data_IF_048938144135
#
_entry.id   IF_048938144135
#
_cell.length_a   1.000
_cell.length_b   1.000
_cell.length_c   1.000
_cell.angle_alpha   90.00
_cell.angle_beta   90.00
_cell.angle_gamma   90.00
#
_symmetry.space_group_name_H-M   'P 1'
#
loop_
_entity.id
_entity.type
_entity.pdbx_description
1 polymer ?
#
# COMPACT_ATOMS: atom_id res chain seq x y z
N UNK A 1 -0.11 -20.83 -3.39
CA UNK A 1 0.13 -20.26 -2.10
C UNK A 1 -1.37 -19.38 -1.89
N UNK A 2 -1.93 -18.58 -2.57
CA UNK A 2 -3.57 -18.36 -2.18
C UNK A 2 -4.25 -19.00 -2.51
N UNK A 3 -4.44 -20.26 -3.05
CA UNK A 3 -5.41 -21.33 -3.38
C UNK A 3 -5.31 -22.05 -1.81
N UNK A 4 -4.49 -22.25 -0.72
CA UNK A 4 -4.53 -22.68 0.15
C UNK A 4 -5.14 -21.88 1.34
N UNK A 5 -5.02 -20.42 1.12
CA UNK A 5 -5.82 -19.25 1.90
C UNK A 5 -7.06 -19.94 1.53
N UNK A 6 -7.66 -19.70 0.21
CA UNK A 6 -9.15 -19.85 0.02
C UNK A 6 -9.88 -20.64 0.24
N UNK A 7 -8.48 -22.33 0.53
CA UNK A 7 -9.03 -23.34 1.01
C UNK A 7 -9.32 -23.38 2.34
N UNK A 8 -9.18 -22.46 3.44
CA UNK A 8 -9.23 -22.52 4.56
C UNK A 8 -10.59 -22.03 4.78
N UNK A 9 -11.38 -21.15 3.81
CA UNK A 9 -12.56 -20.92 4.06
C UNK A 9 -13.73 -21.86 3.47
N UNK A 10 -13.15 -23.18 3.27
CA UNK A 10 -14.00 -24.24 2.87
C UNK A 10 -14.52 -24.88 4.15
N UNK A 11 -13.66 -24.65 5.13
CA UNK A 11 -13.75 -25.53 6.52
C UNK A 11 -13.26 -24.84 7.49
N UNK A 12 -13.28 -23.58 8.34
CA UNK A 12 -12.61 -22.47 9.04
C UNK A 12 -11.80 -23.38 10.13
N UNK A 13 -11.13 -24.02 10.42
CA UNK A 13 -10.65 -24.38 11.29
C UNK A 13 -9.35 -23.36 12.09
N UNK A 14 -9.76 -22.65 13.28
CA UNK A 14 -8.78 -21.61 14.11
C UNK A 14 -7.62 -21.98 13.70
N UNK A 15 -6.95 -23.00 13.67
CA UNK A 15 -5.11 -23.03 13.66
C UNK A 15 -5.04 -23.61 12.47
N UNK A 16 -5.92 -23.48 11.14
CA UNK A 16 -5.42 -23.49 9.55
C UNK A 16 -5.27 -22.01 9.07
N UNK A 17 -6.69 -21.08 10.01
CA UNK A 17 -6.46 -19.86 9.55
C UNK A 17 -4.92 -19.51 9.97
N UNK A 18 -4.77 -19.31 11.51
CA UNK A 18 -3.74 -18.51 11.17
C UNK A 18 -2.00 -19.08 11.42
N UNK A 19 -1.83 -20.48 10.81
CA UNK A 19 -1.22 -20.94 9.88
C UNK A 19 -1.15 -20.15 8.37
N UNK A 20 -1.68 -20.48 7.32
CA UNK A 20 -1.93 -19.93 6.44
C UNK A 20 -1.50 -17.88 6.41
N UNK A 21 -2.07 -17.86 7.30
CA UNK A 21 -1.52 -15.93 7.73
C UNK A 21 -0.70 -16.11 7.90
N UNK A 22 0.49 -17.17 8.93
CA UNK A 22 1.80 -16.52 8.61
C UNK A 22 2.63 -16.92 7.86
N UNK A 23 1.85 -17.83 6.82
CA UNK A 23 2.57 -18.58 5.46
C UNK A 23 2.63 -17.43 4.39
N UNK A 24 1.63 -16.35 4.70
CA UNK A 24 1.20 -15.55 3.50
C UNK A 24 1.94 -14.18 3.92
N UNK A 25 2.27 -13.82 5.23
CA UNK A 25 3.05 -12.94 5.78
C UNK A 25 4.64 -12.97 4.78
N UNK A 26 5.12 -14.47 5.27
CA UNK A 26 6.59 -14.93 4.59
C UNK A 26 6.53 -14.56 3.16
N UNK A 27 5.69 -15.18 2.59
CA UNK A 27 5.61 -15.20 0.60
C UNK A 27 5.72 -13.36 1.02
N UNK A 28 4.54 -12.67 0.97
CA UNK A 28 4.76 -11.42 0.86
C UNK A 28 6.28 -10.39 1.38
N UNK A 29 6.43 -10.94 2.17
CA UNK A 29 7.73 -10.09 2.31
C UNK A 29 8.71 -10.83 1.08
N UNK A 30 9.13 -12.16 0.90
CA UNK A 30 9.74 -12.53 -0.27
C UNK A 30 9.66 -11.51 -1.57
N UNK A 31 8.01 -11.90 -2.33
CA UNK A 31 7.38 -11.15 -3.46
C UNK A 31 7.89 -10.07 -3.33
N UNK A 32 7.99 -9.23 -2.46
CA UNK A 32 7.49 -7.62 -2.23
C UNK A 32 9.08 -7.20 -2.45
N UNK A 33 10.16 -8.15 -1.78
CA UNK A 33 11.56 -7.96 -2.00
C UNK A 33 12.00 -8.20 -3.34
N UNK A 34 11.49 -9.20 -3.96
CA UNK A 34 11.86 -9.49 -5.16
C UNK A 34 11.66 -8.70 -5.99
N UNK A 35 10.16 -8.25 -6.23
CA UNK A 35 9.95 -7.49 -7.02
C UNK A 35 10.54 -5.89 -6.87
N UNK A 36 10.22 -5.59 -5.91
CA UNK A 36 10.98 -4.49 -6.25
C UNK A 36 12.81 -4.87 -6.40
N UNK A 37 13.91 -5.50 -6.02
CA UNK A 37 14.70 -5.59 -6.74
C UNK A 37 14.54 -6.15 -8.43
N UNK A 38 13.53 -7.02 -8.83
CA UNK A 38 13.44 -7.21 -10.19
C UNK A 38 13.12 -5.56 -11.28
N UNK A 39 12.51 -5.03 -10.45
CA UNK A 39 11.92 -3.24 -11.13
C UNK A 39 13.10 -2.78 -10.99
N UNK A 40 14.41 -2.79 -10.08
CA UNK A 40 15.14 -2.06 -10.03
C UNK A 40 16.41 -2.56 -11.01
N UNK A 41 16.85 -3.66 -10.91
CA UNK A 41 17.90 -4.62 -12.39
C UNK A 41 16.95 -4.47 -13.41
N UNK A 42 16.01 -4.18 -14.06
CA UNK A 42 15.13 -3.64 -15.16
C UNK A 42 14.89 -2.42 -15.39
N UNK A 43 15.50 -1.45 -14.67
CA UNK A 43 15.52 0.08 -14.74
C UNK A 43 16.62 0.72 -14.77
N UNK A 44 16.72 2.29 -14.90
CA UNK A 44 17.43 2.61 -15.13
C UNK A 44 17.08 4.13 -14.75
N UNK A 45 18.02 5.10 -13.91
CA UNK A 45 17.97 5.88 -13.38
C UNK A 45 16.82 7.09 -13.89
N UNK A 46 16.82 6.83 -15.07
CA UNK A 46 15.69 7.79 -16.00
C UNK A 46 14.12 7.65 -15.85
N UNK A 47 14.72 6.05 -16.06
CA UNK A 47 12.89 4.70 -16.29
C UNK A 47 12.38 4.36 -15.17
N UNK A 48 13.41 4.23 -13.85
CA UNK A 48 12.56 3.38 -12.63
C UNK A 48 11.32 4.16 -12.07
N UNK A 49 10.86 5.93 -12.09
CA UNK A 49 9.84 6.18 -11.94
C UNK A 49 8.90 5.63 -13.01
N UNK A 50 8.73 5.60 -13.95
CA UNK A 50 7.94 5.73 -15.38
C UNK A 50 7.56 3.91 -14.77
N UNK A 51 8.63 3.25 -14.80
CA UNK A 51 8.50 1.76 -14.74
C UNK A 51 7.86 1.25 -13.59
N UNK A 52 7.90 2.43 -12.14
CA UNK A 52 7.70 2.22 -11.22
C UNK A 52 6.06 2.33 -10.98
N UNK A 53 5.45 3.24 -11.86
CA UNK A 53 4.21 3.83 -11.96
C UNK A 53 3.85 2.87 -13.03
N UNK A 54 3.77 2.40 -13.67
CA UNK A 54 2.99 0.97 -15.02
C UNK A 54 3.28 -0.28 -14.11
N UNK A 55 3.90 -0.29 -13.35
CA UNK A 55 3.83 -1.97 -12.71
C UNK A 55 2.98 -1.50 -11.20
N UNK A 56 2.75 0.01 -10.82
CA UNK A 56 1.82 -0.23 -9.67
C UNK A 56 0.52 0.05 -10.01
N UNK A 57 -0.14 0.54 -11.32
CA UNK A 57 -1.36 0.49 -12.03
C UNK A 57 -1.77 -0.88 -12.50
N UNK A 58 -0.44 -1.79 -13.30
CA UNK A 58 -1.03 -3.37 -13.11
C UNK A 58 -1.00 -3.48 -11.82
N UNK A 59 -0.52 -3.58 -10.78
CA UNK A 59 -0.94 -4.16 -9.66
C UNK A 59 -2.07 -4.09 -9.24
N UNK A 60 -2.57 -2.48 -9.16
CA UNK A 60 -3.73 -2.35 -8.52
C UNK A 60 -4.89 -2.48 -9.85
N UNK A 61 -5.04 -3.13 -10.73
CA UNK A 61 -6.00 -3.53 -12.13
C UNK A 61 -6.72 -4.32 -10.96
N UNK A 62 -6.29 -5.32 -10.47
CA UNK A 62 -6.22 -6.31 -9.42
C UNK A 62 -7.43 -5.91 -8.07
N UNK A 63 -6.94 -5.02 -7.79
CA UNK A 63 -8.07 -4.29 -6.65
C UNK A 63 -9.56 -3.92 -7.54
N UNK A 64 -9.53 -3.31 -8.52
CA UNK A 64 -10.67 -3.03 -9.59
C UNK A 64 -11.56 -3.84 -10.16
N UNK A 65 -11.03 -5.09 -10.33
CA UNK A 65 -11.77 -6.49 -11.09
C UNK A 65 -12.14 -7.32 -9.77
N UNK A 66 -11.34 -6.97 -8.59
CA UNK A 66 -11.62 -8.34 -7.75
C UNK A 66 -13.01 -7.49 -7.36
N UNK A 67 -12.69 -6.34 -6.71
CA UNK A 67 -14.22 -5.34 -5.93
C UNK A 67 -15.31 -5.51 -6.74
N UNK A 68 -14.57 -5.54 -8.33
CA UNK A 68 -16.18 -5.42 -9.36
C UNK A 68 -16.88 -6.98 -9.30
N UNK A 69 -16.10 -7.67 -9.30
CA UNK A 69 -16.57 -8.85 -8.78
C UNK A 69 -17.65 -9.05 -7.83
N UNK A 70 -16.82 -9.08 -6.67
CA UNK A 70 -17.25 -8.91 -4.87
C UNK A 70 -19.04 -7.84 -5.12
N UNK A 71 -18.97 -6.93 -6.05
CA UNK A 71 -20.09 -5.97 -6.17
C UNK A 71 -21.03 -6.71 -7.02
N UNK A 72 -20.98 -7.17 -7.94
CA UNK A 72 -21.71 -7.84 -8.54
C UNK A 72 -22.51 -9.18 -7.35
N UNK A 73 -21.38 -9.49 -7.17
CA UNK A 73 -22.05 -11.23 -6.29
C UNK A 73 -22.88 -10.78 -5.32
N UNK A 74 -22.38 -9.50 -4.49
CA UNK A 74 -23.41 -9.25 -3.64
C UNK A 74 -24.73 -7.95 -3.60
N UNK A 75 -25.25 -7.82 -5.08
CA UNK A 75 -25.90 -7.49 -5.43
C UNK A 75 -27.16 -8.16 -4.76
N UNK A 76 -27.94 -7.26 -4.18
CA UNK A 76 -29.21 -7.65 -3.61
C UNK A 76 -29.71 -8.88 -3.14
N UNK A 77 -28.65 -9.12 -1.73
CA UNK A 77 -28.65 -9.97 -1.05
C UNK A 77 -28.06 -9.26 0.54
N UNK A 78 -29.41 -9.38 1.55
CA UNK A 78 -29.47 -9.17 2.82
C UNK A 78 -28.76 -10.26 4.07
N UNK A 79 -28.85 -11.35 3.33
CA UNK A 79 -28.25 -12.33 4.40
C UNK A 79 -26.79 -13.53 3.43
N UNK A 80 -25.89 -13.44 4.18
CA UNK A 80 -24.77 -14.27 3.50
C UNK A 80 -24.84 -15.72 3.75
N UNK A 81 -25.70 -16.22 2.56
CA UNK A 81 -25.88 -17.39 3.29
C UNK A 81 -24.69 -18.62 3.05
N UNK A 82 -24.28 -19.22 4.02
CA UNK A 82 -23.52 -19.81 3.80
C UNK A 82 -22.70 -20.64 3.29
N UNK A 83 -23.59 -20.90 1.99
CA UNK A 83 -23.30 -21.53 0.70
C UNK A 83 -23.09 -20.90 -0.75
N UNK A 84 -22.26 -20.32 -0.39
CA UNK A 84 -21.41 -19.57 -1.83
C UNK A 84 -19.99 -19.74 -1.52
N UNK A 85 -19.69 -20.62 -1.43
CA UNK A 85 -18.30 -21.41 -1.98
C UNK A 85 -18.43 -21.82 -3.47
N UNK A 86 -18.31 -20.38 -4.48
CA UNK A 86 -17.81 -21.10 -5.28
C UNK A 86 -17.35 -19.52 -6.24
N UNK A 87 -15.96 -19.84 -6.01
CA UNK A 87 -14.84 -18.98 -7.02
C UNK A 87 -13.68 -19.94 -6.97
N UNK A 88 -12.98 -21.06 -7.54
CA UNK A 88 -12.13 -21.47 -8.13
C UNK A 88 -11.82 -20.35 -9.54
N UNK A 89 -11.28 -19.08 -9.52
CA UNK A 89 -10.45 -18.61 -11.11
C UNK A 89 -9.05 -19.29 -10.55
N UNK A 90 -8.96 -20.26 -11.80
CA UNK A 90 -7.22 -20.46 -12.43
C UNK A 90 -6.57 -19.19 -12.53
N UNK A 91 -5.64 -18.35 -11.63
CA UNK A 91 -4.50 -18.29 -12.09
C UNK A 91 -3.72 -19.44 -12.35
N UNK A 92 -3.23 -19.72 -13.79
CA UNK A 92 -2.22 -20.70 -13.77
C UNK A 92 -1.12 -19.34 -14.06
N UNK A 93 -0.33 -19.16 -13.38
CA UNK A 93 0.87 -18.20 -13.96
C UNK A 93 2.00 -19.92 -14.34
N UNK A 94 2.20 -20.03 -15.24
CA UNK A 94 2.73 -20.78 -16.60
C UNK A 94 4.21 -20.63 -15.98
N UNK A 95 4.68 -21.18 -14.31
CA UNK A 95 5.88 -21.18 -13.84
C UNK A 95 6.58 -21.56 -15.40
N UNK A 96 7.13 -20.25 -15.75
CA UNK A 96 8.75 -20.52 -16.72
C UNK A 96 10.01 -20.66 -15.66
N UNK A 97 9.70 -22.17 -15.16
CA UNK A 97 11.46 -21.99 -14.37
C UNK A 97 12.71 -21.41 -14.76
N UNK A 98 13.05 -20.21 -15.03
CA UNK A 98 14.89 -20.23 -15.30
C UNK A 98 15.88 -21.03 -14.32
N UNK A 99 15.62 -21.94 -14.92
CA UNK A 99 16.30 -23.08 -14.24
C UNK A 99 17.78 -22.07 -14.17
N UNK A 100 18.49 -21.18 -12.96
CA UNK A 100 19.59 -20.46 -12.75
C UNK A 100 20.38 -21.83 -11.76
N UNK A 101 21.06 -22.64 -12.60
CA UNK A 101 22.31 -23.61 -11.96
C UNK A 101 23.36 -22.94 -10.96
N UNK A 102 23.21 -22.48 -10.16
CA UNK A 102 24.39 -22.10 -9.16
C UNK A 102 24.55 -23.15 -8.16
N UNK A 103 25.79 -23.34 -7.95
CA UNK A 103 26.73 -24.50 -6.70
C UNK A 103 25.77 -24.51 -5.16
N UNK A 104 25.04 -25.29 -4.88
CA UNK A 104 24.65 -25.26 -3.34
C UNK A 104 25.38 -24.80 -1.66
N UNK A 105 26.60 -24.97 -2.41
CA UNK A 105 27.59 -24.21 -1.04
C UNK A 105 27.75 -22.90 -0.94
N UNK A 106 27.47 -22.02 -1.78
CA UNK A 106 27.08 -20.66 -1.60
C UNK A 106 26.13 -19.65 -1.11
N UNK A 107 25.16 -20.68 -0.93
CA UNK A 107 23.63 -19.76 -0.68
C UNK A 107 23.04 -19.34 0.93
N UNK A 108 23.84 -20.38 1.82
CA UNK A 108 23.50 -19.36 3.10
C UNK A 108 24.45 -18.89 3.68
N UNK A 109 25.68 -18.29 2.71
CA UNK A 109 26.99 -17.08 3.23
C UNK A 109 25.78 -16.20 2.52
N UNK A 110 25.57 -15.99 1.47
CA UNK A 110 24.77 -15.02 0.75
C UNK A 110 23.72 -14.58 1.31
N UNK A 111 22.85 -15.71 1.70
CA UNK A 111 21.85 -15.00 2.41
C UNK A 111 21.85 -14.02 3.44
N UNK A 112 23.26 -14.88 4.84
CA UNK A 112 23.84 -14.10 6.02
C UNK A 112 23.93 -12.67 5.40
N UNK A 113 24.90 -12.78 4.18
CA UNK A 113 25.29 -11.20 3.61
C UNK A 113 24.48 -10.07 3.63
N UNK A 114 23.38 -10.92 2.97
CA UNK A 114 22.31 -9.89 2.64
C UNK A 114 21.14 -9.47 3.83
N UNK A 115 21.19 -10.21 4.78
CA UNK A 115 20.67 -9.78 5.76
C UNK A 115 21.59 -8.87 7.10
N UNK A 116 23.05 -8.99 6.84
CA UNK A 116 24.06 -7.70 7.38
C UNK A 116 23.71 -6.32 6.67
N UNK A 117 23.61 -6.83 5.23
CA UNK A 117 23.41 -5.65 4.51
C UNK A 117 22.18 -4.80 4.71
N UNK A 118 21.30 -5.66 4.95
CA UNK A 118 19.92 -4.97 5.50
C UNK A 118 19.83 -4.61 6.65
N UNK A 119 20.41 -4.72 7.50
CA UNK A 119 20.59 -4.72 9.10
C UNK A 119 21.62 -3.15 8.92
N UNK A 120 22.50 -2.97 8.07
CA UNK A 120 23.85 -2.08 8.06
C UNK A 120 23.21 -0.98 7.15
N UNK A 121 22.14 -0.87 6.22
CA UNK A 121 21.32 0.12 5.55
C UNK A 121 20.39 0.56 6.28
N UNK A 122 19.76 -0.38 7.41
CA UNK A 122 18.59 0.44 8.03
C UNK A 122 19.19 1.28 8.93
N UNK A 123 20.58 1.37 9.56
CA UNK A 123 20.98 2.75 9.84
C UNK A 123 21.40 3.33 9.13
N UNK A 124 21.36 3.56 7.76
CA UNK A 124 22.01 5.07 7.22
C UNK A 124 21.07 6.09 6.97
N UNK A 125 21.57 7.03 6.87
CA UNK A 125 20.80 8.63 7.20
C UNK A 125 20.03 8.92 6.43
N UNK A 126 19.77 8.34 4.98
CA UNK A 126 18.95 8.15 3.84
C UNK A 126 17.67 7.07 4.26
N UNK A 127 18.14 5.92 4.35
CA UNK A 127 17.29 4.82 5.01
C UNK A 127 16.36 5.48 6.80
N UNK A 128 17.01 5.88 7.43
CA UNK A 128 16.47 6.20 8.56
C UNK A 128 15.25 7.40 8.26
N UNK A 129 15.39 8.10 7.06
CA UNK A 129 14.50 9.09 6.67
C UNK A 129 13.62 9.30 5.98
N UNK A 130 13.77 7.74 5.00
CA UNK A 130 12.67 7.28 4.30
C UNK A 130 11.76 6.48 5.25
N UNK A 131 12.05 5.64 5.81
CA UNK A 131 11.16 4.49 6.80
C UNK A 131 10.54 5.35 7.82
N UNK A 132 10.71 7.11 7.86
CA UNK A 132 9.55 8.05 8.48
C UNK A 132 8.19 8.04 7.57
N UNK A 133 8.78 8.35 6.24
CA UNK A 133 7.74 8.04 5.19
C UNK A 133 7.35 6.65 4.67
N UNK A 134 8.07 5.85 4.97
CA UNK A 134 7.47 4.20 4.83
C UNK A 134 6.44 3.90 6.14
N UNK A 135 7.06 4.51 6.98
CA UNK A 135 6.08 4.16 8.38
C UNK A 135 4.54 5.19 7.90
N UNK A 136 4.74 6.24 7.32
CA UNK A 136 3.74 6.61 7.14
C UNK A 136 2.55 5.96 6.30
N UNK A 137 3.52 5.41 4.87
CA UNK A 137 2.62 4.26 3.86
C UNK A 137 1.79 3.12 4.49
N UNK A 138 2.41 2.86 5.64
CA UNK A 138 2.60 1.57 6.40
C UNK A 138 1.21 1.72 7.05
N UNK A 139 0.93 3.03 8.01
CA UNK A 139 -0.39 3.62 8.93
C UNK A 139 -1.02 3.68 7.77
N UNK A 140 -1.22 4.23 6.50
CA UNK A 140 -2.06 4.74 5.91
C UNK A 140 -2.79 3.33 4.67
N UNK A 141 -1.74 2.35 4.64
CA UNK A 141 -2.68 0.77 3.85
C UNK A 141 -3.32 0.41 4.74
N UNK A 142 -3.00 0.07 6.19
CA UNK A 142 -4.12 -0.26 7.18
C UNK A 142 -5.31 0.61 7.01
N UNK A 143 -5.24 1.93 7.07
CA UNK A 143 -6.77 2.59 7.16
C UNK A 143 -7.38 2.43 6.13
N UNK A 144 -6.72 2.91 4.42
CA UNK A 144 -7.56 2.61 3.51
C UNK A 144 -8.17 1.36 3.36
N UNK A 145 -7.47 0.33 3.51
CA UNK A 145 -7.77 -0.98 3.04
C UNK A 145 -8.30 -2.11 4.20
N UNK A 146 -8.75 -1.58 5.60
CA UNK A 146 -8.65 -2.53 6.70
C UNK A 146 -10.29 -1.42 7.31
N UNK A 147 -9.52 -0.46 8.33
CA UNK A 147 -10.12 0.42 8.80
C UNK A 147 -11.57 1.60 8.29
N UNK A 148 -11.17 1.98 6.95
CA UNK A 148 -11.99 2.77 6.04
C UNK A 148 -13.08 2.21 5.72
N UNK A 149 -12.95 1.39 4.98
CA UNK A 149 -13.98 0.41 4.38
C UNK A 149 -15.10 -0.40 5.39
N UNK A 150 -14.60 -0.45 6.91
CA UNK A 150 -15.40 -1.00 7.95
C UNK A 150 -15.85 0.27 8.86
N UNK A 151 -15.34 1.18 8.79
CA UNK A 151 -16.59 2.57 9.08
C UNK A 151 -17.54 2.90 7.83
N UNK A 152 -17.30 2.44 7.03
CA UNK A 152 -18.29 2.69 6.16
C UNK A 152 -19.27 1.78 6.31
N UNK A 153 -19.01 0.54 6.53
CA UNK A 153 -19.85 -0.80 6.97
C UNK A 153 -20.90 -0.52 7.89
N UNK A 154 -20.10 0.20 9.03
CA UNK A 154 -20.43 0.55 10.29
C UNK A 154 -21.79 1.70 10.23
N UNK A 155 -21.62 2.56 9.89
CA UNK A 155 -22.74 3.75 9.34
C UNK A 155 -24.55 3.44 9.03
N UNK A 156 -24.88 2.90 10.12
CA UNK A 156 -26.43 2.78 9.90
C UNK A 156 -27.38 3.47 8.92
N UNK A 157 -27.06 5.10 8.96
CA UNK A 157 -27.23 6.14 8.51
C UNK A 157 -27.28 5.56 6.83
N UNK A 158 -26.23 4.44 6.00
CA UNK A 158 -26.02 4.55 4.75
C UNK A 158 -27.05 3.71 4.74
N UNK A 159 -28.02 2.85 5.43
CA UNK A 159 -29.06 1.72 5.20
C UNK A 159 -28.77 0.56 4.80
N UNK A 160 -29.57 -0.12 4.31
CA UNK A 160 -29.56 -1.53 4.04
C UNK A 160 -28.38 -2.04 2.60
N UNK A 161 -27.80 -0.96 1.87
CA UNK A 161 -27.10 -1.08 0.96
C UNK A 161 -25.06 -0.91 1.56
N UNK A 162 -25.39 -1.19 2.67
CA UNK A 162 -23.90 -0.70 3.88
C UNK A 162 -23.03 -1.66 2.94
N UNK A 163 -23.29 -3.06 3.46
CA UNK A 163 -22.34 -3.85 2.82
C UNK A 163 -21.79 -3.43 1.26
N UNK A 164 -22.59 -3.21 -0.10
CA UNK A 164 -21.84 -3.08 -1.29
C UNK A 164 -21.26 -1.62 -1.27
N UNK A 165 -21.36 -0.78 -0.45
CA UNK A 165 -20.78 0.48 -0.63
C UNK A 165 -19.65 0.05 0.35
N UNK A 166 -19.00 -0.72 0.91
CA UNK A 166 -17.84 -1.57 1.30
C UNK A 166 -16.74 -2.03 -0.19
N UNK A 167 -17.86 -3.03 -0.98
CA UNK A 167 -16.72 -3.16 -2.48
C UNK A 167 -16.90 -2.23 -3.26
N UNK A 168 -17.98 -1.28 -3.36
CA UNK A 168 -17.77 0.05 -4.15
C UNK A 168 -16.48 1.20 -3.56
N UNK A 169 -16.10 1.40 -2.72
CA UNK A 169 -15.21 1.61 -1.76
C UNK A 169 -13.67 1.39 -2.28
N UNK A 170 -13.90 -0.20 -2.38
CA UNK A 170 -12.67 -1.35 -2.90
C UNK A 170 -12.39 -0.63 -4.13
N UNK A 171 -13.58 -0.45 -5.65
CA UNK A 171 -13.31 -0.16 -6.32
C UNK A 171 -12.62 1.33 -6.58
N UNK A 172 -13.29 2.29 -6.25
CA UNK A 172 -13.24 3.88 -6.16
C UNK A 172 -11.42 3.76 -5.79
N UNK A 173 -10.82 2.74 -4.66
CA UNK A 173 -9.56 2.98 -4.42
C UNK A 173 -8.87 2.39 -5.87
N UNK A 174 -9.04 1.34 -5.96
CA UNK A 174 -8.37 0.92 -7.62
C UNK A 174 -8.54 2.04 -8.32
N UNK A 175 -9.89 2.47 -8.88
CA UNK A 175 -9.78 3.38 -9.53
C UNK A 175 -8.50 4.57 -9.57
N UNK A 176 -8.65 5.23 -8.28
CA UNK A 176 -7.86 6.32 -7.59
C UNK A 176 -6.04 5.67 -8.02
N UNK A 177 -5.47 4.47 -7.18
CA UNK A 177 -4.29 4.24 -7.41
C UNK A 177 -4.30 3.74 -9.14
N UNK A 178 -4.79 3.31 -9.88
CA UNK A 178 -4.54 3.19 -11.43
C UNK A 178 -4.66 4.80 -11.70
N UNK A 179 -5.12 5.80 -11.42
CA UNK A 179 -5.12 6.59 -12.06
C UNK A 179 -3.55 7.22 -11.46
N UNK A 180 -3.38 7.08 -10.47
CA UNK A 180 -2.08 8.07 -9.67
C UNK A 180 -0.75 7.06 -10.39
N UNK A 181 -0.93 6.12 -10.65
CA UNK A 181 0.38 5.07 -11.13
C UNK A 181 0.38 5.21 -12.48
N UNK A 182 -0.63 5.31 -13.06
CA UNK A 182 -0.86 5.85 -14.79
C UNK A 182 0.12 7.33 -14.79
N UNK A 183 -0.80 7.85 -14.18
CA UNK A 183 -0.52 9.39 -14.73
C UNK A 183 0.46 10.02 -13.87
N UNK A 184 0.91 9.63 -12.84
CA UNK A 184 2.66 10.25 -12.52
C UNK A 184 3.52 9.24 -12.84
N UNK A 185 3.71 8.01 -12.94
CA UNK A 185 4.30 7.33 -13.72
C UNK A 185 5.07 7.89 -15.04
N UNK A 186 3.58 8.58 -15.53
CA UNK A 186 3.97 9.26 -16.40
C UNK A 186 4.42 10.36 -17.29
N UNK A 187 3.88 11.02 -16.26
CA UNK A 187 4.84 12.35 -15.45
C UNK A 187 6.27 12.47 -14.92
N UNK A 188 6.69 11.29 -14.94
CA UNK A 188 7.70 11.08 -13.92
C UNK A 188 9.02 11.15 -15.35
N UNK A 189 8.22 10.58 -16.37
CA UNK A 189 9.39 10.39 -17.90
C UNK A 189 9.58 11.62 -18.38
N UNK A 190 9.04 12.82 -18.12
CA UNK A 190 9.54 14.01 -18.39
C UNK A 190 10.47 14.84 -17.18
N UNK A 191 11.38 14.70 -17.60
CA UNK A 191 12.51 15.04 -16.10
C UNK A 191 12.64 16.84 -16.32
N UNK A 192 11.69 16.98 -16.52
CA UNK A 192 11.35 18.62 -16.05
C UNK A 192 10.81 18.91 -14.78
N UNK A 193 10.17 17.56 -14.44
CA UNK A 193 9.07 17.49 -12.90
C UNK A 193 9.96 16.71 -12.40
N UNK A 194 10.49 16.72 -11.58
CA UNK A 194 10.75 15.43 -10.22
C UNK A 194 10.00 14.72 -9.29
N UNK A 195 10.33 13.84 -8.63
CA UNK A 195 9.71 12.92 -7.66
C UNK A 195 8.87 13.84 -6.73
N UNK A 196 9.22 14.91 -5.90
CA UNK A 196 8.36 15.47 -5.24
C UNK A 196 7.28 16.22 -5.83
N UNK A 197 6.73 17.01 -6.75
CA UNK A 197 5.92 17.53 -7.43
C UNK A 197 4.24 16.10 -7.04
N UNK A 198 5.12 15.29 -7.23
CA UNK A 198 3.57 14.00 -7.41
C UNK A 198 3.56 13.68 -5.46
N UNK A 199 4.79 13.45 -5.06
CA UNK A 199 4.54 13.45 -3.32
C UNK A 199 3.45 14.33 -2.70
N UNK A 200 3.83 16.06 -3.34
CA UNK A 200 3.26 17.35 -2.53
C UNK A 200 1.98 17.03 -2.80
N UNK A 201 1.39 16.46 -3.98
CA UNK A 201 0.14 16.36 -4.68
C UNK A 201 -0.38 15.21 -3.61
N UNK A 202 0.35 13.92 -3.56
CA UNK A 202 -0.32 12.91 -3.00
C UNK A 202 -0.64 13.06 -1.25
N UNK A 203 0.28 14.16 -0.66
CA UNK A 203 0.13 14.61 0.48
C UNK A 203 -1.14 15.55 0.66
N UNK A 204 -1.44 16.18 -0.24
CA UNK A 204 -2.98 17.66 -0.02
C UNK A 204 -3.71 16.50 -0.73
N UNK A 205 -3.65 15.82 -1.10
CA UNK A 205 -5.09 14.55 -1.44
C UNK A 205 -5.32 13.72 -0.45
N UNK A 206 -4.15 13.14 -0.24
CA UNK A 206 -4.61 12.60 1.57
C UNK A 206 -5.32 13.53 2.66
N UNK A 207 -4.51 14.96 2.86
CA UNK A 207 -4.83 15.95 3.71
C UNK A 207 -6.66 16.00 4.16
N UNK A 208 -6.83 16.45 1.87
CA UNK A 208 -8.24 16.60 1.57
C UNK A 208 -8.93 15.50 2.01
N UNK A 209 -9.13 14.07 1.97
CA UNK A 209 -9.51 13.05 1.76
C UNK A 209 -9.62 12.96 3.40
N UNK A 210 -8.85 12.88 4.56
CA UNK A 210 -8.77 12.96 5.99
C UNK A 210 -9.42 14.03 6.34
N UNK A 211 -9.56 14.86 5.88
CA UNK A 211 -10.23 16.19 6.42
C UNK A 211 -12.02 16.34 6.05
N UNK A 212 -12.25 15.69 4.62
CA UNK A 212 -13.87 14.89 4.47
C UNK A 212 -13.92 13.72 5.53
N UNK A 213 -13.50 12.97 5.56
CA UNK A 213 -13.70 11.43 6.01
C UNK A 213 -14.05 11.85 7.87
N UNK A 214 -12.90 13.12 8.08
CA UNK A 214 -13.49 13.62 9.68
C UNK A 214 -14.70 14.63 9.51
N UNK A 215 -15.02 14.90 8.82
CA UNK A 215 -16.30 15.74 8.48
C UNK A 215 -17.49 14.75 8.55
N UNK A 216 -17.68 13.97 7.59
CA UNK A 216 -19.10 12.66 7.09
C UNK A 216 -18.91 11.31 7.89
N UNK A 217 -17.82 10.89 8.72
CA UNK A 217 -17.73 9.89 9.44
C UNK A 217 -18.14 10.27 10.79
N UNK A 218 -18.71 9.23 11.46
CA UNK A 218 -18.74 9.26 13.03
C UNK A 218 -17.59 8.80 14.04
N UNK A 219 -17.31 9.56 14.73
CA UNK A 219 -15.70 9.57 15.48
C UNK A 219 -16.15 7.83 15.69
N UNK A 220 -17.19 7.48 16.16
CA UNK A 220 -16.87 5.82 17.19
C UNK A 220 -16.55 5.14 15.91
N UNK A 221 -16.87 5.02 14.18
CA UNK A 221 -17.14 4.26 13.35
C UNK A 221 -16.20 3.05 13.28
N UNK A 222 -15.08 2.88 13.54
CA UNK A 222 -13.92 2.12 13.69
C UNK A 222 -13.95 0.85 14.59
N UNK A 223 -14.73 1.41 16.18
CA UNK A 223 -14.76 0.75 16.95
C UNK A 223 -16.53 0.30 17.75
N UNK A 224 -17.30 0.63 16.07
CA UNK A 224 -18.11 0.30 16.67
C UNK A 224 -18.95 -0.94 16.95
N UNK A 225 -20.07 -1.50 17.56
CA UNK A 225 -20.24 -2.51 17.84
C UNK A 225 -21.02 -3.57 16.25
N UNK A 226 -21.03 -4.46 16.39
CA UNK A 226 -21.89 -5.09 15.32
C UNK A 226 -22.80 -5.01 14.73
N UNK A 227 -23.74 -4.48 15.84
CA UNK A 227 -25.05 -3.41 15.46
C UNK A 227 -25.02 -1.96 14.58
N UNK A 228 -23.66 -1.77 14.58
CA UNK A 228 -23.07 -0.38 13.61
C UNK A 228 -23.68 0.58 14.92
N UNK A 229 -23.02 2.23 14.10
CA UNK A 229 -23.14 3.29 14.99
C UNK A 229 -23.90 4.04 13.94
N UNK A 230 -25.54 4.69 15.63
CA UNK A 230 -26.26 6.23 14.77
C UNK A 230 -25.58 7.25 14.68
N UNK A 231 -24.46 7.43 15.66
CA UNK A 231 -23.37 8.65 16.15
C UNK A 231 -24.03 9.72 15.01
N UNK A 232 -24.01 11.08 15.57
CA UNK A 232 -24.06 11.61 14.37
C UNK A 232 -22.56 12.22 13.92
N UNK A 233 -22.31 12.38 12.98
CA UNK A 233 -21.32 13.10 12.00
C UNK A 233 -21.05 14.27 11.99
N UNK A 234 -19.74 15.39 11.88
CA UNK A 234 -20.43 16.71 11.84
C UNK A 234 -21.15 17.20 10.78
N UNK A 235 -21.04 16.46 9.68
CA UNK A 235 -21.99 16.87 8.20
C UNK A 235 -22.98 15.48 8.23
N UNK A 236 -24.00 15.09 8.01
CA UNK A 236 -25.30 14.36 7.48
C UNK A 236 -24.70 13.28 6.62
N UNK A 237 -23.91 12.27 7.44
CA UNK A 237 -23.42 11.52 6.59
C UNK A 237 -23.95 10.99 5.48
N UNK A 238 -22.98 11.77 3.91
CA UNK A 238 -23.30 10.71 2.51
C UNK A 238 -22.29 9.59 1.73
N UNK A 239 -22.97 9.08 1.15
CA UNK A 239 -22.60 7.72 0.47
C UNK A 239 -21.90 8.44 -0.51
N UNK A 240 -21.90 9.61 -1.13
CA UNK A 240 -21.56 10.14 -2.09
C UNK A 240 -19.97 10.77 -1.64
N UNK A 241 -19.95 11.52 -0.85
CA UNK A 241 -18.95 11.65 0.27
C UNK A 241 -17.33 10.51 0.43
N UNK A 242 -18.43 9.62 1.28
CA UNK A 242 -17.44 8.58 1.39
C UNK A 242 -16.88 7.75 0.60
N UNK A 243 -17.41 7.86 -1.14
CA UNK A 243 -16.92 6.88 -2.54
C UNK A 243 -15.85 7.85 -2.68
N UNK A 244 -16.19 9.09 -2.74
CA UNK A 244 -15.42 9.91 -2.72
C UNK A 244 -13.79 9.72 -2.39
N UNK A 245 -14.05 10.05 -0.82
CA UNK A 245 -12.83 9.77 -0.31
C UNK A 245 -12.00 8.63 -0.49
N UNK A 246 -12.65 7.36 -1.16
CA UNK A 246 -11.88 5.99 -1.36
C UNK A 246 -11.28 6.68 -2.12
N UNK A 247 -11.54 7.17 -3.85
CA UNK A 247 -10.99 7.32 -4.43
C UNK A 247 -9.66 8.13 -4.19
N UNK A 248 -9.84 9.66 -3.51
CA UNK A 248 -8.75 10.33 -3.26
C UNK A 248 -7.94 9.57 -2.37
N UNK A 249 -8.15 8.30 -1.50
CA UNK A 249 -6.88 7.65 -0.79
C UNK A 249 -6.41 6.90 -1.67
N UNK A 250 -6.94 6.24 -2.40
CA UNK A 250 -6.23 5.45 -4.14
C UNK A 250 -4.98 6.30 -4.55
N UNK A 251 -5.52 7.28 -5.06
CA UNK A 251 -4.73 8.26 -5.56
C UNK A 251 -3.42 8.75 -4.88
N UNK A 252 -3.93 9.16 -3.14
CA UNK A 252 -2.52 9.60 -2.60
C UNK A 252 -1.31 8.40 -2.04
N UNK A 253 -2.28 7.27 -2.06
CA UNK A 253 -1.53 5.87 -1.98
C UNK A 253 -0.62 5.87 -2.82
N UNK A 254 -0.94 5.63 -4.54
CA UNK A 254 -0.38 5.02 -5.44
C UNK A 254 0.74 6.37 -5.61
N UNK A 255 0.67 7.86 -5.43
CA UNK A 255 1.68 8.76 -5.40
C UNK A 255 2.66 8.45 -4.46
N UNK A 256 2.87 8.65 -3.17
CA UNK A 256 3.61 7.93 -2.55
C UNK A 256 4.37 6.54 -2.54
N UNK A 257 4.14 5.22 -3.29
CA UNK A 257 4.36 3.98 -3.12
C UNK A 257 5.44 4.41 -4.24
N UNK A 258 4.47 4.77 -5.54
CA UNK A 258 5.22 5.24 -7.00
C UNK A 258 6.50 5.76 -6.84
N UNK A 259 6.52 6.64 -6.06
CA UNK A 259 7.44 7.55 -5.62
C UNK A 259 8.89 6.88 -4.98
N UNK A 260 8.56 6.26 -3.39
CA UNK A 260 9.23 5.74 -2.65
C UNK A 260 10.02 4.19 -3.63
N UNK A 261 9.24 3.81 -4.20
CA UNK A 261 9.80 2.26 -4.88
C UNK A 261 10.76 3.24 -6.10
N UNK A 262 10.48 4.19 -6.65
CA UNK A 262 11.30 5.04 -7.44
C UNK A 262 12.85 5.66 -6.69
N UNK A 263 12.79 6.46 -5.62
CA UNK A 263 13.88 6.79 -5.16
C UNK A 263 14.91 5.88 -4.05
N UNK A 264 14.07 4.60 -3.83
CA UNK A 264 14.68 3.66 -3.22
C UNK A 264 15.76 2.56 -4.34
N UNK A 265 15.04 2.22 -5.45
CA UNK A 265 15.81 1.95 -6.64
C UNK A 265 16.71 2.70 -7.46
N UNK A 266 16.76 3.80 -7.04
CA UNK A 266 17.87 5.12 -7.55
C UNK A 266 18.79 5.25 -6.83
N UNK A 267 18.55 5.18 -5.04
CA UNK A 267 19.40 5.42 -4.60
C UNK A 267 20.40 4.60 -4.00
N UNK A 268 19.43 2.90 -4.29
CA UNK A 268 19.89 1.69 -3.72
C UNK A 268 20.26 0.82 -5.04
N UNK A 269 20.26 0.96 -6.06
CA UNK A 269 20.47 0.07 -7.36
C UNK A 269 21.25 -1.08 -7.21
N UNK A 270 22.59 -0.76 -6.79
CA UNK A 270 23.13 -1.81 -6.27
C UNK A 270 23.21 -2.60 -5.35
N UNK A 271 22.28 -2.54 -4.25
CA UNK A 271 22.04 -3.00 -2.89
C UNK A 271 20.53 -2.87 -2.74
N UNK A 272 19.55 -3.35 -3.79
CA UNK A 272 18.28 -2.91 -4.04
C UNK A 272 17.54 -3.78 -3.35
N UNK A 273 17.59 -5.41 -3.43
CA UNK A 273 17.37 -6.22 -2.51
C UNK A 273 17.20 -6.39 -1.06
N UNK A 274 18.18 -5.92 0.00
CA UNK A 274 18.11 -5.25 0.93
C UNK A 274 17.68 -4.10 1.40
N UNK A 275 17.62 -3.30 0.20
CA UNK A 275 16.64 -2.05 0.43
C UNK A 275 15.43 -2.16 0.59
N UNK A 276 14.69 -2.75 -0.69
CA UNK A 276 13.38 -2.92 -0.38
C UNK A 276 12.89 -4.48 0.82
N UNK A 277 14.27 -4.96 1.21
CA UNK A 277 13.53 -5.42 2.22
C UNK A 277 13.59 -4.52 3.83
N UNK A 278 13.94 -3.96 4.19
CA UNK A 278 14.01 -2.73 5.04
C UNK A 278 12.69 -2.36 5.09
N UNK A 279 12.69 -1.75 3.61
CA UNK A 279 11.35 -0.71 3.42
C UNK A 279 9.84 -1.48 3.91
N UNK A 280 9.61 -2.62 3.15
CA UNK A 280 8.74 -3.73 2.98
C UNK A 280 8.68 -4.29 4.99
N UNK A 281 9.90 -3.85 5.97
CA UNK A 281 9.80 -4.26 6.99
C UNK A 281 9.16 -3.27 7.91
N UNK A 282 9.59 -2.05 7.82
CA UNK A 282 9.05 -0.72 8.16
C UNK A 282 7.85 -0.61 7.73
N UNK A 283 7.03 -0.38 6.71
CA UNK A 283 5.54 -0.69 6.01
C UNK A 283 4.84 -1.77 6.91
N UNK A 284 5.57 -3.35 6.96
CA UNK A 284 4.83 -3.95 7.82
C UNK A 284 4.10 -3.49 8.95
N UNK A 285 5.56 -3.42 9.59
CA UNK A 285 5.13 -3.30 11.31
C UNK A 285 4.24 -1.81 11.60
N UNK A 286 4.50 -0.67 10.64
CA UNK A 286 3.70 -0.13 11.21
C UNK A 286 2.09 -0.31 10.30
N UNK A 287 1.86 -1.16 9.48
CA UNK A 287 0.42 -1.20 9.49
C UNK A 287 -0.54 -2.69 10.22
N UNK A 288 0.85 -3.31 10.75
CA UNK A 288 0.26 -4.20 11.90
C UNK A 288 0.36 -3.82 13.49
N UNK A 289 0.78 -2.60 13.73
CA UNK A 289 0.67 -1.41 14.69
C UNK A 289 -0.58 -0.98 14.56
N UNK A 290 -1.13 -0.29 13.47
CA UNK A 290 -2.20 0.10 12.91
C UNK A 290 -3.64 -0.35 13.54
N UNK A 291 -2.94 -1.68 12.77
CA UNK A 291 -4.41 -3.19 12.93
C UNK A 291 -4.44 -2.63 14.27
N UNK A 292 -3.54 -2.61 14.96
CA UNK A 292 -3.36 -3.02 16.05
C UNK A 292 -4.48 -2.00 17.48
N UNK A 293 -3.92 -0.87 16.93
CA UNK A 293 -4.82 0.26 17.47
C UNK A 293 -5.87 0.62 16.98
N UNK A 294 -6.15 0.63 15.74
CA UNK A 294 -7.61 0.56 15.54
C UNK A 294 -8.83 0.47 16.04
N UNK A 295 -8.29 -0.35 16.32
CA UNK A 295 -9.53 -1.35 17.49
C UNK A 295 -9.80 -0.75 18.80
N UNK A 296 -9.18 0.31 19.08
CA UNK A 296 -8.70 1.04 20.40
C UNK A 296 -9.00 2.53 20.42
N UNK A 297 -8.89 2.99 19.20
CA UNK A 297 -8.56 4.60 18.92
C UNK A 297 -10.18 5.17 18.66
N UNK A 298 -10.52 6.37 18.80
CA UNK A 298 -11.19 6.56 17.72
C UNK A 298 -11.22 7.22 16.53
N UNK A 299 -11.56 7.40 15.35
CA UNK A 299 -11.50 8.02 14.16
C UNK A 299 -11.04 8.88 13.85
N UNK A 300 -10.95 10.18 14.67
CA UNK A 300 -10.40 11.45 14.40
C UNK A 300 -8.61 11.43 15.44
N UNK A 301 -8.24 10.44 16.23
CA UNK A 301 -6.88 10.21 16.86
C UNK A 301 -6.34 9.27 15.69
N UNK A 302 -7.01 8.64 14.81
CA UNK A 302 -6.33 7.86 13.83
C UNK A 302 -5.70 8.68 12.17
N UNK A 303 -7.20 9.23 12.01
CA UNK A 303 -6.79 10.86 10.83
C UNK A 303 -5.57 11.41 11.60
N UNK A 304 -6.00 12.19 13.01
CA UNK A 304 -5.01 12.89 13.21
C UNK A 304 -3.11 12.23 13.14
N UNK A 305 -3.37 11.14 13.77
CA UNK A 305 -1.94 10.26 13.34
C UNK A 305 -1.32 10.53 11.59
N UNK A 306 -2.33 10.45 10.91
CA UNK A 306 -2.09 10.11 9.64
C UNK A 306 -1.98 11.65 9.00
N UNK A 307 -2.11 12.65 9.57
CA UNK A 307 -2.03 13.84 9.42
C UNK A 307 -0.09 14.41 9.67
N UNK A 308 -0.13 13.93 11.16
CA UNK A 308 1.09 14.27 11.92
C UNK A 308 2.61 13.10 11.32
N UNK A 309 1.82 11.72 10.75
CA UNK A 309 3.09 11.32 10.22
C UNK A 309 3.06 11.38 8.77
N UNK A 310 1.97 12.18 8.30
CA UNK A 310 2.25 12.15 6.73
C UNK A 310 2.80 13.51 6.25
N UNK A 311 2.98 14.48 7.20
CA UNK A 311 3.76 15.85 7.50
C UNK A 311 5.15 15.60 7.79
N UNK A 312 5.39 14.69 8.41
CA UNK A 312 6.81 14.56 8.75
C UNK A 312 7.33 13.59 7.67
N UNK A 313 6.63 12.52 6.74
CA UNK A 313 6.83 12.05 6.26
C UNK A 313 7.35 12.20 4.54
N UNK A 314 6.22 13.07 3.77
CA UNK A 314 6.56 14.24 3.46
C UNK A 314 7.89 15.44 3.26
N UNK A 315 8.10 15.84 4.27
CA UNK A 315 9.44 16.40 5.49
C UNK A 315 10.71 15.60 4.85
N UNK A 316 10.59 14.32 5.30
CA UNK A 316 11.70 13.29 5.36
C UNK A 316 11.93 12.88 3.96
N UNK A 317 10.85 12.40 3.38
CA UNK A 317 11.35 12.64 1.49
C UNK A 317 11.69 13.67 0.86
N UNK A 318 11.65 14.63 0.80
CA UNK A 318 11.81 15.83 0.36
C UNK A 318 13.29 15.71 0.53
N UNK A 319 14.04 15.79 1.74
CA UNK A 319 15.34 15.72 2.32
C UNK A 319 16.20 15.20 1.71
N UNK A 320 15.50 13.60 1.68
CA UNK A 320 16.53 12.39 0.80
C UNK A 320 16.39 12.50 -0.43
N UNK A 321 15.33 12.88 -1.55
CA UNK A 321 15.52 13.45 -2.43
C UNK A 321 16.37 14.81 -2.88
N UNK A 322 16.39 15.95 -2.31
CA UNK A 322 17.27 16.95 -2.22
C UNK A 322 19.05 16.57 -1.95
N UNK A 323 18.99 15.69 -1.12
CA UNK A 323 21.00 14.95 -1.12
C UNK A 323 20.88 14.42 -1.80
N UNK A 324 19.72 13.42 -2.35
CA UNK A 324 19.97 12.37 -3.49
C UNK A 324 20.74 13.38 -5.05
N UNK A 325 19.93 14.62 -5.41
CA UNK A 325 19.80 15.36 -6.12
C UNK A 325 21.46 16.00 -6.73
N UNK A 326 21.87 16.67 -5.29
CA UNK A 326 22.85 16.83 -4.72
C UNK A 326 24.32 16.23 -4.79
N UNK A 327 23.84 14.71 -4.63
CA UNK A 327 25.07 13.75 -5.02
C UNK A 327 25.54 13.76 -6.70
N UNK A 328 24.56 13.68 -7.42
CA UNK A 328 23.98 13.58 -8.74
C UNK A 328 24.77 15.17 -9.50
N UNK A 329 24.10 16.30 -9.18
CA UNK A 329 25.44 17.18 -9.84
C UNK A 329 26.73 17.16 -9.36
N UNK A 330 27.08 17.13 -8.21
CA UNK A 330 28.24 16.96 -7.86
C UNK A 330 29.36 15.94 -8.72
N UNK A 331 28.83 14.67 -9.19
CA UNK A 331 28.92 13.99 -9.63
C UNK A 331 29.34 13.60 -10.90
N UNK A 332 28.33 14.54 -11.87
CA UNK A 332 28.52 15.45 -13.10
C UNK A 332 29.77 16.56 -13.34
N UNK A 333 29.98 17.39 -12.75
CA UNK A 333 30.93 18.43 -12.45
C UNK A 333 32.14 17.51 -12.65
N UNK A 334 32.69 16.46 -11.98
CA UNK A 334 33.85 15.76 -11.89
C UNK A 334 34.16 15.27 -12.95
N UNK A 335 32.75 14.27 -14.09
CA UNK A 335 32.81 14.05 -14.95
C UNK A 335 33.19 14.84 -15.95
N UNK A 336 32.81 16.49 -15.74
CA UNK A 336 33.18 16.87 -16.74
C UNK A 336 34.57 17.55 -17.11
N UNK A 337 35.24 17.19 -15.90
CA UNK A 337 36.79 17.69 -16.25
C UNK A 337 37.46 16.67 -16.42
#
# INVERSE_FOLDING_TARGET
>A
MWRMYIAVFIQPFTWSFYTASVFIGIAAAVLWTAQGNCLTINSDEHTIGRNSGIFWALLQSSLFFGNLYIYFAWQGKTQISDSENILGEDESSDDQDVEVNEPAQNNMTKAVDAFKKSLKLCVTKEMLLLSITTAYTGLELTFFSGVYGTCIGAVNTFGTEEKSLIGLSGIFIGIGEILGGSLFGLLSKNNRFGRNPVVLLGILVHFVAFYLIFLNMPADAPIAPLEGTDSSAYIKPSKEVAIFCSLLLGLGDSCFNTQLLSILGFLYSEDSAPAFAVFKFVQSICAAVAFFYSNYLLLHWQLLLMVIFGFFGTVSFFTVEWEAAAVVARGSDYRSI
#
